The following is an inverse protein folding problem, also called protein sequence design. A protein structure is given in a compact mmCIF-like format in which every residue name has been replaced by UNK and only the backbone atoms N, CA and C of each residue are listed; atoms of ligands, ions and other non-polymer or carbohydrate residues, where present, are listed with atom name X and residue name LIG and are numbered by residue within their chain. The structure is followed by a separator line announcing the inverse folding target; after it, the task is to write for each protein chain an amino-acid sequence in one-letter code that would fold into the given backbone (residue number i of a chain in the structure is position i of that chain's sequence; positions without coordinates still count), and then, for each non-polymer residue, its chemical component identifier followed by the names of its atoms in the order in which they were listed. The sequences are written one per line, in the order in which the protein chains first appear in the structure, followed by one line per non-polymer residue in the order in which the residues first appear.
data_IF_055039708661
#
_entry.id   IF_055039708661
#
_cell.length_a   1.000
_cell.length_b   1.000
_cell.length_c   1.000
_cell.angle_alpha   90.00
_cell.angle_beta   90.00
_cell.angle_gamma   90.00
#
_symmetry.space_group_name_H-M   'P 1'
#
loop_
_entity.id
_entity.type
_entity.pdbx_description
1 polymer ?
#
# COMPACT_ATOMS: atom_id res chain seq x y z
N UNK A 1 21.86 -19.23 -0.14
CA UNK A 1 20.45 -18.67 -0.82
C UNK A 1 19.67 -17.96 -0.07
N UNK A 2 19.47 -16.65 -0.07
CA UNK A 2 18.62 -15.63 1.07
C UNK A 2 17.63 -15.46 -0.16
N UNK A 3 16.30 -16.12 0.27
CA UNK A 3 15.17 -15.58 -0.27
C UNK A 3 14.71 -14.05 0.22
N UNK A 4 14.23 -13.77 -1.41
CA UNK A 4 13.42 -12.41 -1.23
C UNK A 4 12.46 -12.53 -0.44
N UNK A 5 12.30 -12.24 0.93
CA UNK A 5 11.32 -11.31 1.75
C UNK A 5 10.99 -10.58 0.80
N UNK A 6 9.61 -11.01 0.00
CA UNK A 6 8.51 -10.00 -0.35
C UNK A 6 8.41 -8.57 0.48
N UNK A 7 9.00 -7.50 0.81
CA UNK A 7 9.10 -6.51 1.40
C UNK A 7 7.80 -6.21 0.93
N UNK A 8 6.59 -5.93 1.64
CA UNK A 8 5.29 -5.21 1.56
C UNK A 8 5.32 -4.39 2.71
N UNK A 9 5.24 -3.05 1.77
CA UNK A 9 6.18 -2.05 2.20
C UNK A 9 5.06 -1.76 3.24
N UNK A 10 5.21 -1.42 4.69
CA UNK A 10 4.67 -0.87 5.66
C UNK A 10 3.72 0.34 5.42
N UNK A 11 2.14 0.41 5.68
CA UNK A 11 1.71 1.41 5.63
C UNK A 11 1.29 2.09 6.66
N UNK A 12 0.91 3.06 7.00
CA UNK A 12 0.18 3.83 8.06
C UNK A 12 -0.33 5.25 7.69
N UNK A 13 -1.94 4.91 8.39
CA UNK A 13 -3.09 5.50 7.97
C UNK A 13 -2.74 7.47 8.70
N UNK A 14 -2.78 8.47 7.91
CA UNK A 14 -2.73 9.98 7.66
C UNK A 14 -3.52 10.37 8.65
N UNK A 15 -4.24 9.99 9.66
CA UNK A 15 -5.48 10.36 10.15
C UNK A 15 -5.44 9.53 11.57
N UNK A 16 -5.32 8.09 11.68
CA UNK A 16 -5.54 7.82 13.18
C UNK A 16 -4.11 7.35 12.95
N UNK A 17 -2.97 7.17 12.42
CA UNK A 17 -1.70 6.73 12.80
C UNK A 17 -1.77 5.68 13.10
N UNK A 18 -2.66 4.53 12.83
CA UNK A 18 -2.65 2.98 12.76
C UNK A 18 -1.79 2.83 11.41
N UNK A 19 -0.80 2.16 11.80
CA UNK A 19 0.10 1.38 10.99
C UNK A 19 -0.08 -0.10 10.44
N UNK A 20 0.06 -0.66 9.41
CA UNK A 20 0.07 -1.53 8.62
C UNK A 20 0.87 -2.13 8.22
N UNK A 21 1.27 -3.88 8.17
CA UNK A 21 2.84 -4.22 7.56
C UNK A 21 2.63 -4.26 5.96
N UNK A 22 1.21 -3.98 5.34
CA UNK A 22 1.05 -4.07 4.17
C UNK A 22 -0.11 -3.12 3.80
N UNK A 23 -0.79 -1.96 3.22
CA UNK A 23 -1.96 -2.17 2.48
C UNK A 23 -3.03 -3.03 2.92
N UNK A 24 -3.62 -3.17 4.22
CA UNK A 24 -4.72 -4.08 4.01
C UNK A 24 -5.87 -3.91 3.23
N UNK A 25 -6.13 -2.86 1.92
CA UNK A 25 -7.07 -3.03 0.92
C UNK A 25 -6.59 -3.67 -0.24
N UNK A 26 -5.70 -4.69 -0.54
CA UNK A 26 -5.18 -5.19 -0.99
C UNK A 26 -5.47 -6.65 -1.04
N UNK A 27 -5.60 -6.87 0.43
CA UNK A 27 -6.28 -8.44 0.36
C UNK A 27 -7.35 -8.86 -0.05
N UNK A 28 -7.79 -7.67 -0.71
CA UNK A 28 -9.50 -7.93 -1.51
C UNK A 28 -9.07 -7.53 -3.06
N UNK A 29 -9.90 -8.78 -3.71
CA UNK A 29 -10.04 -8.09 -5.43
C UNK A 29 -10.21 -6.73 -5.77
N UNK A 30 -9.58 -5.86 -6.27
CA UNK A 30 -10.92 -4.60 -7.23
C UNK A 30 -11.50 -4.92 -8.06
N UNK A 31 -13.42 -4.96 -7.60
CA UNK A 31 -13.98 -4.84 -9.00
C UNK A 31 -13.94 -3.83 -9.95
N UNK A 32 -13.80 -2.92 -9.66
CA UNK A 32 -13.14 -1.19 -10.76
C UNK A 32 -12.31 -1.77 -11.95
N UNK A 33 -11.21 -2.10 -11.58
CA UNK A 33 -10.05 -2.09 -12.17
C UNK A 33 -9.90 -3.76 -12.36
N UNK A 34 -10.62 -4.54 -11.99
CA UNK A 34 -10.13 -6.02 -11.91
C UNK A 34 -8.14 -6.06 -11.46
N UNK A 35 -7.79 -5.65 -10.70
CA UNK A 35 -6.60 -5.80 -10.17
C UNK A 35 -7.29 -7.14 -8.98
N UNK A 36 -6.25 -8.21 -9.10
CA UNK A 36 -6.34 -9.84 -8.07
C UNK A 36 -5.47 -8.95 -6.34
N UNK A 37 -6.03 -9.79 -5.63
CA UNK A 37 -5.69 -10.10 -4.63
C UNK A 37 -4.13 -10.03 -4.45
N UNK A 38 -3.65 -9.41 -3.63
CA UNK A 38 -2.47 -8.94 -3.43
C UNK A 38 -1.53 -7.77 -4.92
N UNK A 39 -2.31 -7.40 -5.95
CA UNK A 39 -1.99 -6.25 -6.64
C UNK A 39 -2.30 -5.58 -6.14
N UNK A 40 -1.99 -4.08 -6.41
CA UNK A 40 -2.14 -2.66 -6.52
C UNK A 40 -3.56 -2.13 -7.97
N UNK A 41 -4.22 -1.25 -7.24
CA UNK A 41 -5.18 -0.84 -8.17
C UNK A 41 -4.03 -0.33 -9.28
N UNK A 42 -4.24 -0.54 -10.84
CA UNK A 42 -4.25 -0.21 -11.74
C UNK A 42 -5.13 0.75 -12.50
N UNK A 43 -4.99 2.17 -11.92
CA UNK A 43 -5.76 3.50 -12.89
C UNK A 43 -4.43 4.29 -13.64
N UNK A 44 -4.97 5.23 -14.43
CA UNK A 44 -4.40 5.54 -15.14
C UNK A 44 -4.02 7.47 -15.15
N UNK A 45 -2.73 7.21 -14.63
CA UNK A 45 -2.05 9.08 -13.78
C UNK A 45 -2.90 9.96 -13.94
N UNK A 46 -4.21 10.31 -13.41
CA UNK A 46 -4.67 11.55 -13.32
C UNK A 46 -4.07 11.95 -11.36
N UNK A 47 -3.00 13.20 -11.37
CA UNK A 47 -2.44 13.13 -10.33
C UNK A 47 -2.97 13.03 -9.13
N UNK A 48 -2.57 12.69 -8.49
CA UNK A 48 -2.44 13.04 -6.78
C UNK A 48 -2.75 12.17 -6.37
N UNK A 49 -1.78 11.27 -5.05
CA UNK A 49 -2.11 10.31 -4.05
C UNK A 49 -2.26 9.01 -4.41
N UNK A 50 -1.91 7.81 -4.79
CA UNK A 50 -2.83 6.66 -5.27
C UNK A 50 -2.91 6.23 -4.03
N UNK A 51 -4.20 5.79 -4.35
CA UNK A 51 -5.50 5.17 -3.42
C UNK A 51 -6.06 4.28 -4.23
N UNK A 52 -5.93 2.76 -3.79
CA UNK A 52 -7.14 1.75 -3.62
C UNK A 52 -8.89 2.07 -4.20
N UNK A 53 -9.55 2.20 -5.01
CA UNK A 53 -10.52 2.50 -5.58
C UNK A 53 -11.27 2.66 -4.34
N UNK A 54 -12.15 3.59 -3.54
CA UNK A 54 -13.33 3.39 -2.96
C UNK A 54 -14.30 2.36 -2.66
N UNK A 55 -14.37 1.86 -3.66
CA UNK A 55 -15.14 0.41 -3.66
C UNK A 55 -14.25 -0.67 -2.97
N UNK A 56 -12.95 -1.03 -2.97
CA UNK A 56 -12.36 -1.87 -2.76
C UNK A 56 -12.04 -1.67 -1.18
N UNK A 57 -11.50 -1.09 -0.61
CA UNK A 57 -11.31 -0.61 0.39
C UNK A 57 -12.80 -0.28 1.41
N UNK A 58 -13.97 -0.48 1.15
CA UNK A 58 -14.99 -0.36 1.98
C UNK A 58 -15.67 -2.18 1.70
N UNK A 59 -15.28 -2.88 0.69
CA UNK A 59 -15.12 -4.18 1.06
C UNK A 59 -14.28 -4.85 1.73
N UNK A 60 -13.20 -4.29 1.61
CA UNK A 60 -11.87 -4.87 2.96
C UNK A 60 -12.50 -4.35 4.45
N UNK A 61 -13.20 -3.38 4.43
CA UNK A 61 -13.42 -3.12 5.89
C UNK A 61 -14.74 -4.21 6.36
N UNK A 62 -15.95 -4.48 5.20
CA UNK A 62 -16.73 -5.01 5.70
C UNK A 62 -16.50 -6.49 5.36
N UNK A 63 -15.32 -7.19 4.91
CA UNK A 63 -14.81 -8.60 5.25
C UNK A 63 -13.99 -8.47 6.65
N UNK A 64 -14.12 -7.67 7.32
CA UNK A 64 -12.67 -7.85 8.56
C UNK A 64 -11.36 -7.73 7.90
N UNK A 65 -10.98 -7.13 6.65
CA UNK A 65 -10.04 -7.67 6.35
C UNK A 65 -8.96 -6.13 6.71
N UNK A 66 -9.98 -4.83 7.10
CA UNK A 66 -8.98 -4.10 7.92
C UNK A 66 -10.45 -3.52 8.87
N UNK A 67 -9.70 -2.85 10.13
CA UNK A 67 -10.49 -2.45 10.93
C UNK A 67 -11.29 -0.96 10.59
N UNK A 68 -12.37 -0.33 11.14
CA UNK A 68 -12.48 1.48 11.25
C UNK A 68 -11.79 1.98 11.73
N UNK A 69 -11.37 3.08 10.79
CA UNK A 69 -10.75 4.10 11.20
C UNK A 69 -11.72 5.60 12.17
N UNK A 70 -10.36 5.76 13.36
CA UNK A 70 -11.40 6.48 14.59
C UNK A 70 -11.24 7.69 14.04
N UNK A 71 -10.14 7.75 12.99
CA UNK A 71 -9.80 9.53 12.75
C UNK A 71 -10.54 9.82 11.40
N UNK A 72 -11.52 8.89 10.82
CA UNK A 72 -12.20 9.50 10.16
C UNK A 72 -13.98 9.02 9.78
N UNK A 73 -14.61 10.09 10.31
CA UNK A 73 -15.71 9.92 10.47
C UNK A 73 -17.42 9.90 9.47
N UNK A 74 -16.52 10.00 8.51
CA UNK A 74 -17.65 10.37 7.25
C UNK A 74 -18.23 8.44 6.52
N UNK A 75 -17.07 7.93 6.86
CA UNK A 75 -16.63 6.50 6.02
C UNK A 75 -16.24 5.24 6.59
N UNK A 76 -15.49 5.73 7.74
CA UNK A 76 -14.60 4.67 8.43
C UNK A 76 -13.35 4.52 8.27
N UNK A 77 -12.83 4.72 6.29
CA UNK A 77 -11.78 4.12 5.87
C UNK A 77 -10.95 4.70 6.23
N UNK A 78 -9.08 3.96 6.20
CA UNK A 78 -8.05 4.51 6.38
C UNK A 78 -7.24 5.11 5.56
N UNK A 79 -7.30 6.75 5.76
CA UNK A 79 -6.70 7.65 4.85
C UNK A 79 -5.26 6.94 4.42
N UNK A 80 -4.69 6.10 3.88
CA UNK A 80 -3.43 4.99 4.09
C UNK A 80 -2.83 5.83 2.45
N UNK A 81 -1.41 6.62 2.63
CA UNK A 81 -0.69 7.01 1.40
C UNK A 81 -0.31 5.35 0.72
N UNK A 82 -1.01 5.10 -0.77
CA UNK A 82 -0.29 4.21 -1.46
C UNK A 82 1.00 4.68 -1.76
N UNK A 83 2.34 4.67 -1.03
CA UNK A 83 3.71 4.48 -1.59
C UNK A 83 4.56 3.78 -1.09
N UNK A 84 5.44 3.04 -1.88
CA UNK A 84 6.43 3.12 -3.18
C UNK A 84 6.99 1.68 -3.48
N UNK A 85 7.28 1.55 -4.62
CA UNK A 85 8.15 0.64 -4.88
C UNK A 85 9.66 0.61 -4.04
N UNK A 86 10.03 -0.97 -3.72
CA UNK A 86 11.40 -0.56 -3.03
C UNK A 86 12.40 0.13 -3.94
N UNK A 87 13.01 0.67 -2.73
CA UNK A 87 14.27 1.38 -3.28
C UNK A 87 14.93 0.32 -3.89
N UNK A 88 15.57 0.73 -5.28
CA UNK A 88 16.45 0.21 -6.08
C UNK A 88 17.72 -0.18 -5.08
N UNK A 89 18.42 -1.94 -5.25
CA UNK A 89 19.33 -1.39 -4.25
C UNK A 89 20.57 -0.45 -4.86
N UNK A 90 21.37 0.06 -3.96
CA UNK A 90 22.06 1.18 -4.21
C UNK A 90 22.93 0.14 -5.23
N UNK A 91 23.61 0.49 -6.15
CA UNK A 91 24.04 -0.37 -7.47
C UNK A 91 25.80 0.41 -6.25
N UNK A 92 26.23 -1.04 -5.52
CA UNK A 92 27.09 -0.65 -4.54
C UNK A 92 28.74 0.59 -4.56
N UNK A 93 28.38 1.34 -3.91
CA UNK A 93 29.45 2.27 -4.43
C UNK A 93 30.64 1.48 -3.91
N UNK A 94 31.32 1.00 -5.10
CA UNK A 94 32.88 0.27 -4.97
C UNK A 94 33.47 1.65 -5.06
N UNK A 95 34.07 2.01 -3.34
CA UNK A 95 34.97 3.03 -3.09
C UNK A 95 36.36 2.82 -3.23
N UNK A 96 37.67 3.46 -3.10
CA UNK A 96 38.52 3.36 -4.19
C UNK A 96 39.71 2.76 -4.35
N UNK A 97 40.05 2.60 -4.84
CA UNK A 97 42.04 2.63 -4.84
C UNK A 97 43.29 3.32 -5.74
N UNK A 98 43.33 4.22 -4.61
CA UNK A 98 44.47 4.88 -5.27
C UNK A 98 45.82 4.44 -4.77
N UNK A 99 47.14 4.26 -5.61
CA UNK A 99 47.87 4.57 -5.21
C UNK A 99 48.47 6.06 -6.52
#
# INVERSE_FOLDING_TARGET
MVSPTATHDAVACSRCSTAFGTDPTISVGCPVCRALEGERCRQPAQGGFHRSHYIRARIALALGRMSTCPGLTWDDLHALPVRVAPASPAIAQCAPESP
#
